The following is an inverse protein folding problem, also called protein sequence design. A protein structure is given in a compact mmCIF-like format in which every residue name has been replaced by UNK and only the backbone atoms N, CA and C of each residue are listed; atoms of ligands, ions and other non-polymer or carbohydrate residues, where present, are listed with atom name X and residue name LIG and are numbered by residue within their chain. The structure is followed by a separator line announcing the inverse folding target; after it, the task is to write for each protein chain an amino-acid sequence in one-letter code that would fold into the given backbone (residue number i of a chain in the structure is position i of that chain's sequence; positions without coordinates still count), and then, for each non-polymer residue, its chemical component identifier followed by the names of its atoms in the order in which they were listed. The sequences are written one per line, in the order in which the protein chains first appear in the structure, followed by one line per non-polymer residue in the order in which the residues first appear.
data_IF_621972499360
#
_entry.id   IF_621972499360
#
_cell.length_a   1.000
_cell.length_b   1.000
_cell.length_c   1.000
_cell.angle_alpha   90.00
_cell.angle_beta   90.00
_cell.angle_gamma   90.00
#
_symmetry.space_group_name_H-M   'P 1'
#
loop_
_entity.id
_entity.type
_entity.pdbx_description
1 polymer ?
#
# COMPACT_ATOMS: atom_id res chain seq x y z
N UNK A 1 13.05 -7.18 40.36
CA UNK A 1 11.18 -7.12 40.26
C UNK A 1 11.40 -6.35 39.10
N UNK A 2 11.28 -7.08 38.09
CA UNK A 2 9.55 -6.76 37.78
C UNK A 2 8.93 -5.46 37.59
N UNK A 3 8.95 -5.28 35.65
CA UNK A 3 8.76 -6.27 34.85
C UNK A 3 8.49 -6.02 33.20
N UNK A 4 8.96 -7.36 32.81
CA UNK A 4 9.73 -7.13 31.82
C UNK A 4 8.20 -6.91 30.86
N UNK A 5 8.17 -6.31 29.78
CA UNK A 5 6.97 -5.72 28.35
C UNK A 5 6.26 -6.95 28.41
N UNK A 6 4.81 -6.19 28.89
CA UNK A 6 3.76 -7.52 28.26
C UNK A 6 3.11 -7.75 27.13
N UNK A 7 4.52 -8.79 26.61
CA UNK A 7 4.62 -9.34 25.36
C UNK A 7 3.02 -9.83 25.10
N UNK A 8 2.02 -9.14 24.52
CA UNK A 8 0.90 -9.86 24.19
C UNK A 8 1.84 -11.17 23.39
N UNK A 9 0.68 -12.20 24.01
CA UNK A 9 0.86 -13.83 23.66
C UNK A 9 0.08 -13.69 22.45
N UNK A 10 0.92 -13.58 21.38
CA UNK A 10 0.04 -13.86 19.98
C UNK A 10 -0.90 -15.38 20.14
N UNK A 11 -1.14 -15.29 19.28
CA UNK A 11 -2.41 -16.48 19.63
C UNK A 11 -1.43 -17.64 18.85
N UNK A 12 -1.35 -18.48 19.54
CA UNK A 12 -0.57 -20.31 19.18
C UNK A 12 -0.82 -20.45 17.42
N UNK A 13 -0.78 -19.89 16.10
CA UNK A 13 -1.06 -19.63 15.05
C UNK A 13 0.96 -20.93 15.37
N UNK A 14 0.43 -22.17 14.86
CA UNK A 14 2.32 -23.11 14.61
C UNK A 14 2.87 -22.45 13.85
N UNK A 15 2.89 -21.01 13.77
CA UNK A 15 3.83 -20.35 12.19
C UNK A 15 4.63 -19.16 12.71
N UNK A 16 5.78 -19.08 13.11
CA UNK A 16 6.67 -17.76 13.54
C UNK A 16 6.58 -16.80 12.60
N UNK A 17 6.22 -15.57 12.97
CA UNK A 17 6.44 -14.25 12.39
C UNK A 17 7.98 -14.01 11.99
N UNK A 18 8.04 -14.41 10.25
CA UNK A 18 9.78 -14.35 9.78
C UNK A 18 10.33 -15.90 9.71
N UNK A 19 9.25 -17.05 9.67
CA UNK A 19 9.67 -18.36 9.57
C UNK A 19 10.54 -18.80 8.70
N UNK A 20 9.74 -17.76 7.11
CA UNK A 20 10.09 -17.71 5.93
C UNK A 20 10.82 -17.24 5.41
N UNK A 21 11.58 -16.08 6.25
CA UNK A 21 12.74 -15.38 5.50
C UNK A 21 13.94 -15.24 5.94
N UNK A 22 14.73 -14.79 4.77
CA UNK A 22 16.52 -15.57 4.86
C UNK A 22 16.73 -13.83 5.38
N UNK A 23 17.62 -14.40 6.20
CA UNK A 23 18.40 -12.89 7.39
C UNK A 23 19.97 -13.02 6.27
N UNK A 24 19.66 -12.00 5.81
CA UNK A 24 20.85 -11.53 4.70
C UNK A 24 21.54 -10.21 5.30
N UNK A 25 22.94 -10.55 5.57
CA UNK A 25 23.49 -9.26 6.39
C UNK A 25 22.32 -8.17 7.11
N UNK A 26 21.78 -9.01 7.88
CA UNK A 26 20.94 -8.26 8.64
C UNK A 26 19.86 -7.69 8.57
N UNK A 27 19.35 -8.12 7.07
CA UNK A 27 17.94 -7.47 6.71
C UNK A 27 17.26 -9.06 6.62
N UNK A 28 15.62 -8.72 6.62
CA UNK A 28 14.95 -9.88 6.72
C UNK A 28 14.62 -9.90 5.74
N UNK A 29 14.68 -10.78 4.54
CA UNK A 29 14.17 -10.79 3.04
C UNK A 29 13.33 -11.92 3.21
N UNK A 30 11.95 -11.62 2.50
CA UNK A 30 10.99 -12.86 1.99
C UNK A 30 11.67 -13.45 0.67
N UNK A 31 12.61 -14.31 0.45
CA UNK A 31 12.96 -14.97 -0.49
C UNK A 31 12.29 -14.96 -2.04
N UNK A 32 10.86 -15.87 -2.15
CA UNK A 32 10.11 -15.56 -3.53
C UNK A 32 9.69 -14.17 -3.76
N UNK A 33 9.62 -13.09 -3.04
CA UNK A 33 8.72 -12.02 -3.48
C UNK A 33 9.69 -11.07 -3.60
N UNK A 34 10.98 -10.85 -2.69
CA UNK A 34 12.03 -10.06 -2.81
C UNK A 34 12.52 -10.28 -4.48
N UNK A 35 13.31 -11.45 -5.05
CA UNK A 35 13.59 -12.11 -5.77
C UNK A 35 12.83 -11.50 -7.08
N UNK A 36 12.00 -12.03 -7.24
CA UNK A 36 10.98 -11.70 -8.28
C UNK A 36 10.69 -10.38 -8.66
N UNK A 37 10.42 -9.59 -7.91
CA UNK A 37 10.14 -8.23 -8.18
C UNK A 37 10.77 -7.49 -7.82
N UNK A 38 12.73 -7.76 -7.73
CA UNK A 38 13.32 -7.23 -8.13
C UNK A 38 13.84 -7.29 -9.56
N UNK A 39 13.97 -8.64 -9.91
CA UNK A 39 14.57 -9.37 -11.87
C UNK A 39 13.55 -8.54 -12.20
N UNK A 40 12.07 -8.63 -11.97
CA UNK A 40 11.46 -7.74 -12.81
C UNK A 40 11.76 -6.53 -13.12
N UNK A 41 12.03 -5.58 -11.83
CA UNK A 41 12.08 -4.24 -11.87
C UNK A 41 13.28 -4.31 -13.08
N UNK A 42 14.49 -4.58 -12.54
CA UNK A 42 15.88 -4.60 -13.59
C UNK A 42 15.48 -4.88 -15.01
N UNK A 43 14.74 -6.17 -15.07
CA UNK A 43 14.22 -6.33 -16.28
C UNK A 43 13.73 -5.78 -17.14
N UNK A 44 12.58 -5.00 -16.73
CA UNK A 44 11.77 -3.96 -17.47
C UNK A 44 12.74 -2.46 -17.38
N UNK A 45 13.56 -2.12 -16.92
CA UNK A 45 14.37 -0.78 -16.59
C UNK A 45 15.36 -1.14 -17.65
N UNK A 46 16.02 -2.18 -17.83
CA UNK A 46 16.98 -2.38 -18.65
C UNK A 46 16.48 -2.51 -20.46
N UNK A 47 15.44 -3.25 -20.33
CA UNK A 47 14.48 -3.55 -21.59
C UNK A 47 13.95 -1.81 -22.17
N UNK A 48 13.01 -1.22 -21.54
CA UNK A 48 12.79 0.51 -21.58
C UNK A 48 14.41 1.08 -22.01
N UNK A 49 15.46 0.71 -21.43
CA UNK A 49 16.84 1.80 -21.61
C UNK A 49 17.16 1.39 -23.08
N UNK A 50 17.07 0.08 -23.32
CA UNK A 50 17.63 -0.69 -25.02
C UNK A 50 17.35 -0.54 -25.88
N UNK A 51 15.34 0.13 -25.80
CA UNK A 51 14.67 0.28 -26.68
C UNK A 51 13.75 1.12 -26.26
N UNK A 52 14.38 2.74 -26.02
CA UNK A 52 13.64 3.93 -25.99
C UNK A 52 12.37 4.17 -26.69
N UNK A 53 12.24 4.20 -27.59
CA UNK A 53 11.32 5.00 -28.63
C UNK A 53 10.47 3.66 -29.36
N UNK A 54 10.69 2.33 -29.49
CA UNK A 54 9.52 1.42 -28.84
C UNK A 54 8.96 1.69 -27.67
N UNK A 55 9.67 1.31 -26.36
CA UNK A 55 8.63 1.46 -25.44
C UNK A 55 7.83 3.04 -25.33
N UNK A 56 8.39 3.55 -25.57
CA UNK A 56 7.62 5.32 -25.36
C UNK A 56 6.14 4.95 -26.47
N UNK A 57 6.01 4.27 -27.67
CA UNK A 57 5.07 4.13 -28.54
C UNK A 57 4.39 2.96 -27.77
N UNK A 58 4.99 2.14 -27.51
CA UNK A 58 3.89 0.76 -26.55
C UNK A 58 3.40 1.21 -25.11
N UNK A 59 3.98 2.58 -24.35
CA UNK A 59 2.89 3.01 -23.10
C UNK A 59 2.48 4.13 -23.63
N UNK A 60 2.87 4.73 -24.78
CA UNK A 60 1.30 5.62 -25.60
C UNK A 60 -0.08 4.56 -25.43
N UNK A 61 0.20 3.41 -26.74
CA UNK A 61 -0.87 2.76 -26.89
C UNK A 61 -1.04 2.27 -25.63
N UNK A 62 -0.72 1.34 -25.05
CA UNK A 62 -0.97 0.73 -23.57
C UNK A 62 -1.97 1.82 -22.74
N UNK A 63 -1.40 2.99 -22.77
CA UNK A 63 -1.83 3.98 -22.06
C UNK A 63 -3.43 4.39 -22.38
N UNK A 64 -3.66 4.96 -24.02
CA UNK A 64 -4.94 4.61 -24.59
C UNK A 64 -5.62 3.72 -24.52
N UNK A 65 -5.14 2.81 -24.98
CA UNK A 65 -5.76 1.24 -24.57
C UNK A 65 -6.94 1.07 -23.60
N UNK A 66 -5.93 1.06 -22.13
CA UNK A 66 -6.43 0.89 -20.69
C UNK A 66 -7.23 1.81 -20.32
N UNK A 67 -6.95 3.60 -20.67
CA UNK A 67 -8.53 4.47 -20.16
C UNK A 67 -9.14 4.24 -21.92
N UNK A 68 -9.15 3.63 -22.60
CA UNK A 68 -10.55 3.18 -23.37
C UNK A 68 -11.47 2.21 -23.15
N UNK A 69 -10.96 1.32 -22.67
CA UNK A 69 -11.41 0.00 -22.71
C UNK A 69 -12.18 -0.13 -21.51
N UNK A 70 -10.58 0.64 -20.01
CA UNK A 70 -11.30 0.16 -18.52
C UNK A 70 -11.77 1.45 -18.27
N UNK A 71 -12.44 2.82 -19.17
CA UNK A 71 -13.16 3.74 -18.48
C UNK A 71 -14.18 3.30 -17.46
N UNK A 72 -15.21 2.66 -17.99
CA UNK A 72 -16.07 2.13 -17.06
C UNK A 72 -15.88 1.75 -16.14
N UNK A 73 -14.66 0.77 -15.81
CA UNK A 73 -14.40 -0.03 -14.94
C UNK A 73 -13.83 0.98 -13.92
N UNK A 74 -12.95 1.87 -14.44
CA UNK A 74 -12.20 2.92 -13.53
C UNK A 74 -13.29 3.57 -12.77
N UNK A 75 -13.78 4.30 -13.66
CA UNK A 75 -15.29 5.07 -13.16
C UNK A 75 -16.28 4.69 -11.98
N UNK A 76 -16.49 3.05 -12.37
CA UNK A 76 -17.44 2.10 -11.37
C UNK A 76 -16.59 1.59 -10.18
N UNK A 77 -15.70 1.14 -10.43
CA UNK A 77 -14.72 0.95 -9.08
C UNK A 77 -14.52 2.18 -7.90
N UNK A 78 -13.99 3.38 -8.72
CA UNK A 78 -13.91 4.56 -7.63
C UNK A 78 -15.36 4.85 -7.24
N UNK A 79 -16.13 4.98 -7.48
CA UNK A 79 -17.81 4.95 -7.57
C UNK A 79 -17.50 4.20 -6.16
N UNK A 80 -17.71 2.79 -6.18
CA UNK A 80 -17.90 1.67 -5.48
C UNK A 80 -17.16 2.12 -3.94
N UNK A 81 -15.82 2.43 -4.35
CA UNK A 81 -15.24 2.27 -3.32
C UNK A 81 -15.46 3.45 -2.34
N UNK A 82 -15.70 4.85 -2.95
CA UNK A 82 -16.40 6.38 -1.89
C UNK A 82 -17.68 5.52 -1.52
N UNK A 83 -18.94 4.81 -2.01
CA UNK A 83 -20.01 4.52 -1.34
C UNK A 83 -19.89 3.50 0.00
N UNK A 84 -19.00 2.60 -1.12
CA UNK A 84 -18.54 1.57 0.16
C UNK A 84 -17.91 2.26 2.00
N UNK A 85 -16.90 2.69 1.92
CA UNK A 85 -16.21 3.35 2.86
C UNK A 85 -16.91 4.52 3.51
N UNK A 86 -18.55 5.18 2.13
CA UNK A 86 -20.03 5.77 3.24
C UNK A 86 -20.49 4.91 4.20
N UNK A 87 -20.89 3.61 3.23
CA UNK A 87 -21.39 2.40 3.86
C UNK A 87 -20.89 2.17 5.13
N UNK A 88 -19.42 1.56 5.17
CA UNK A 88 -18.82 0.97 6.73
C UNK A 88 -19.32 2.49 7.70
N UNK A 89 -18.48 3.48 7.25
CA UNK A 89 -18.87 4.79 8.38
C UNK A 89 -20.25 4.88 8.62
N UNK A 90 -20.93 4.75 8.24
CA UNK A 90 -22.66 4.96 8.58
C UNK A 90 -23.19 3.64 9.56
N UNK A 91 -22.56 2.77 8.88
CA UNK A 91 -22.70 1.43 9.25
C UNK A 91 -22.51 1.59 10.92
N UNK A 92 -22.77 0.34 11.62
CA UNK A 92 -22.32 -0.36 13.11
C UNK A 92 -20.71 -0.61 12.77
N UNK A 93 -20.03 -0.96 11.86
CA UNK A 93 -19.02 -1.87 11.42
C UNK A 93 -17.71 -0.28 11.45
N UNK A 94 -18.37 0.94 11.61
CA UNK A 94 -17.88 2.11 11.66
C UNK A 94 -17.08 2.44 13.05
N UNK A 95 -17.71 1.75 13.94
CA UNK A 95 -17.83 1.84 15.91
C UNK A 95 -17.02 0.82 16.26
N UNK A 96 -16.32 0.04 15.63
CA UNK A 96 -15.34 -1.25 15.61
C UNK A 96 -13.91 -0.75 15.79
N UNK A 97 -13.38 -0.61 16.74
CA UNK A 97 -11.95 0.00 17.10
C UNK A 97 -10.92 -0.81 16.50
N UNK A 98 -10.07 -0.66 15.69
CA UNK A 98 -8.85 -1.12 15.21
C UNK A 98 -8.16 -1.63 16.15
N UNK A 99 -7.45 -2.68 17.11
CA UNK A 99 -6.39 -3.16 17.93
C UNK A 99 -7.19 -3.54 19.14
N UNK A 100 -8.42 -3.96 18.85
CA UNK A 100 -9.22 -3.94 19.95
C UNK A 100 -10.14 -3.80 20.95
N UNK A 101 -11.06 -4.03 21.62
CA UNK A 101 -12.15 -3.06 22.56
C UNK A 101 -11.62 -2.05 23.71
N UNK A 102 -10.40 -2.52 24.32
CA UNK A 102 -9.86 -1.39 25.08
C UNK A 102 -8.65 -1.01 24.14
N UNK A 103 -8.59 -0.50 23.33
CA UNK A 103 -7.80 0.00 22.45
C UNK A 103 -7.79 1.60 22.58
N UNK A 104 -6.55 2.14 22.82
CA UNK A 104 -7.07 3.87 22.79
C UNK A 104 -5.51 4.06 21.92
N UNK A 105 -5.78 5.28 21.33
CA UNK A 105 -5.23 5.82 19.88
C UNK A 105 -4.13 6.88 20.70
N UNK A 106 -2.64 6.28 20.13
CA UNK A 106 -1.49 6.40 20.14
C UNK A 106 -1.16 7.52 20.48
N UNK A 107 -1.49 7.95 19.21
CA UNK A 107 -1.48 9.75 18.70
C UNK A 107 -2.53 10.62 19.00
N UNK A 108 -2.35 11.44 19.40
CA UNK A 108 -3.28 13.10 19.62
C UNK A 108 -4.19 12.75 18.21
N UNK A 109 -5.46 13.69 18.32
CA UNK A 109 -6.59 13.91 17.35
C UNK A 109 -5.30 14.67 15.85
N UNK A 110 -4.67 15.70 16.41
CA UNK A 110 -4.16 16.33 15.59
C UNK A 110 -3.17 16.19 15.06
N UNK A 111 -1.93 15.66 15.78
CA UNK A 111 -1.53 14.67 14.66
C UNK A 111 -1.37 13.46 14.02
N UNK A 112 -2.40 12.82 14.55
CA UNK A 112 -3.35 11.72 13.32
C UNK A 112 -3.46 12.84 12.17
N UNK A 113 -4.23 13.42 12.35
CA UNK A 113 -5.02 14.58 11.31
C UNK A 113 -3.49 15.09 10.38
N UNK A 114 -2.70 15.28 11.07
CA UNK A 114 -1.56 15.55 10.15
C UNK A 114 -0.71 14.53 9.34
N UNK A 115 -0.65 13.47 10.24
CA UNK A 115 0.00 12.04 9.47
C UNK A 115 -1.08 11.61 8.22
N UNK A 116 -1.99 11.82 8.18
CA UNK A 116 -3.30 11.26 7.17
C UNK A 116 -2.98 12.56 5.78
N UNK A 117 -2.45 13.71 6.45
CA UNK A 117 -2.60 14.96 5.16
C UNK A 117 -0.74 14.45 4.71
N UNK A 118 0.07 14.28 5.51
CA UNK A 118 1.50 13.70 4.67
C UNK A 118 1.40 13.21 4.46
N UNK A 119 0.82 11.86 4.14
CA UNK A 119 0.37 10.64 3.75
C UNK A 119 -0.17 11.05 2.01
N UNK A 120 -1.09 11.73 2.38
CA UNK A 120 -1.80 12.07 1.08
C UNK A 120 -0.69 13.09 0.24
N UNK A 121 -0.67 14.02 0.73
CA UNK A 121 0.10 15.05 -0.41
C UNK A 121 1.71 14.81 -1.32
N UNK A 122 1.55 14.39 -2.17
CA UNK A 122 2.45 13.94 -2.64
C UNK A 122 2.55 14.97 -4.08
N UNK A 123 3.89 14.28 -5.01
CA UNK A 123 4.67 15.18 -5.60
C UNK A 123 3.56 16.07 -6.93
N UNK A 124 2.27 14.77 -6.75
CA UNK A 124 1.12 15.39 -7.90
C UNK A 124 1.05 16.35 -7.70
N UNK A 125 0.59 16.91 -6.13
CA UNK A 125 -0.09 18.35 -6.36
C UNK A 125 0.72 19.53 -6.05
N UNK A 126 2.31 19.54 -5.97
CA UNK A 126 3.42 20.29 -6.68
C UNK A 126 3.39 20.36 -8.16
N UNK A 127 3.32 19.38 -8.79
CA UNK A 127 3.37 19.60 -10.37
C UNK A 127 1.80 20.04 -10.82
N UNK A 128 1.06 19.57 -10.42
CA UNK A 128 -0.89 20.01 -11.04
C UNK A 128 -1.32 21.05 -10.06
N UNK A 129 -0.98 21.19 -8.83
CA UNK A 129 -1.06 22.52 -8.04
C UNK A 129 -1.19 24.01 -8.64
N UNK A 130 -0.35 23.59 -9.42
CA UNK A 130 0.32 25.33 -10.31
C UNK A 130 -0.52 25.19 -11.94
N UNK A 131 -1.28 24.57 -12.08
CA UNK A 131 -1.94 24.45 -13.47
C UNK A 131 -3.55 25.14 -13.03
#
# INVERSE_FOLDING_TARGET
MTTESTARAAPDIGHEIGEQNIRVFNLDIHNPVFIVSAALVVMLVIGTLLFLEQAATLFADLRVWTTTTFDWFYFAASNLFVLFCFGIALSPLGRIRLGGRRAKPEYGYSAWLAMLFAAGVGIGLMFFGVL
#
